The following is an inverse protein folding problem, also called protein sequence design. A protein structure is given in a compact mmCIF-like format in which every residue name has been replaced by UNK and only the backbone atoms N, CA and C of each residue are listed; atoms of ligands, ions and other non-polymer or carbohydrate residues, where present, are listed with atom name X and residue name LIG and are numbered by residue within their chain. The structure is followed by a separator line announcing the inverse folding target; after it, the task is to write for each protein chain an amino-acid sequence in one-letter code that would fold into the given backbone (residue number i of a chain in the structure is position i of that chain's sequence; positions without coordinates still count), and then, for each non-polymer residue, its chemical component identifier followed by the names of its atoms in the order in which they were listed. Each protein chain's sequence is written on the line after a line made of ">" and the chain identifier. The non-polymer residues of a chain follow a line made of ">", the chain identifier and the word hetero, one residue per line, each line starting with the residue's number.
data_IF_060553565502
#
_entry.id   IF_060553565502
#
_cell.length_a   1.000
_cell.length_b   1.000
_cell.length_c   1.000
_cell.angle_alpha   90.00
_cell.angle_beta   90.00
_cell.angle_gamma   90.00
#
_symmetry.space_group_name_H-M   'P 1'
#
loop_
_entity.id
_entity.type
_entity.pdbx_description
1 polymer ?
#
# COMPACT_ATOMS: atom_id res chain seq x y z
N UNK A 1 -77.60 -11.92 10.34
CA UNK A 1 -76.87 -10.76 9.54
C UNK A 1 -76.16 -10.90 9.21
N UNK A 2 -75.08 -10.97 7.80
CA UNK A 2 -74.23 -10.81 7.32
C UNK A 2 -73.74 -9.14 7.39
N UNK A 3 -72.67 -9.00 8.36
CA UNK A 3 -72.46 -7.10 7.97
C UNK A 3 -71.49 -7.08 6.82
N UNK A 4 -71.10 -6.39 6.12
CA UNK A 4 -70.01 -6.11 4.94
C UNK A 4 -69.16 -5.16 6.02
N UNK A 5 -67.67 -5.70 5.85
CA UNK A 5 -66.95 -4.56 6.09
C UNK A 5 -66.18 -4.09 5.06
N UNK A 6 -65.92 -2.94 4.86
CA UNK A 6 -65.26 -2.01 3.99
C UNK A 6 -63.51 -1.81 4.28
N UNK A 7 -62.53 -2.24 3.62
CA UNK A 7 -61.28 -1.45 3.92
C UNK A 7 -61.13 -0.90 2.93
N UNK A 8 -60.90 0.60 3.56
CA UNK A 8 -60.60 1.98 2.98
C UNK A 8 -58.83 2.30 2.72
N UNK A 9 -58.46 2.14 1.74
CA UNK A 9 -57.10 2.08 1.63
C UNK A 9 -56.51 3.58 2.35
N UNK A 10 -55.75 3.87 3.01
CA UNK A 10 -55.26 5.08 3.99
C UNK A 10 -54.28 5.93 2.93
N UNK A 11 -54.96 6.66 1.92
CA UNK A 11 -54.21 7.20 0.95
C UNK A 11 -53.01 8.09 1.65
N UNK A 12 -51.77 7.78 1.62
CA UNK A 12 -51.02 8.97 2.22
C UNK A 12 -50.76 9.96 1.36
N UNK A 13 -51.22 11.44 2.21
CA UNK A 13 -50.92 12.81 1.24
C UNK A 13 -49.39 12.76 1.41
N UNK A 14 -48.36 13.04 0.45
CA UNK A 14 -47.01 13.22 0.57
C UNK A 14 -47.00 14.60 -0.10
N UNK A 15 -46.99 15.64 0.87
CA UNK A 15 -46.57 17.21 0.06
C UNK A 15 -46.18 17.46 -1.17
N UNK A 16 -46.20 17.37 -2.34
CA UNK A 16 -45.32 17.48 -3.34
C UNK A 16 -43.74 18.41 -3.02
N UNK A 17 -43.58 19.26 -1.74
CA UNK A 17 -42.26 20.20 -1.72
C UNK A 17 -41.51 18.84 -1.21
N UNK A 18 -42.43 18.17 -0.11
CA UNK A 18 -41.77 17.75 0.63
C UNK A 18 -40.95 15.89 -0.41
N UNK A 19 -41.67 15.44 -1.22
CA UNK A 19 -41.59 15.08 -2.26
C UNK A 19 -39.62 14.56 -2.67
N UNK A 20 -39.60 16.36 -3.58
CA UNK A 20 -38.74 17.27 -3.82
C UNK A 20 -37.74 17.05 -3.31
N UNK A 21 -37.45 17.35 -1.86
CA UNK A 21 -36.38 17.46 -0.54
C UNK A 21 -35.88 16.00 -0.37
N UNK A 22 -36.92 15.05 -0.14
CA UNK A 22 -36.35 13.68 -0.29
C UNK A 22 -35.87 13.38 -1.03
N UNK A 23 -35.95 13.36 -2.78
CA UNK A 23 -35.07 12.75 -3.93
C UNK A 23 -33.92 13.65 -3.82
N UNK A 24 -34.21 15.17 -3.62
CA UNK A 24 -32.20 15.75 -3.64
C UNK A 24 -31.74 15.40 -3.07
N UNK A 25 -31.82 15.14 -1.82
CA UNK A 25 -30.99 14.41 -0.42
C UNK A 25 -30.22 13.18 -0.91
N UNK A 26 -31.50 12.03 -1.43
CA UNK A 26 -31.37 10.90 -1.64
C UNK A 26 -30.38 10.52 -2.83
N UNK A 27 -30.50 11.56 -3.88
CA UNK A 27 -29.79 11.90 -4.98
C UNK A 27 -28.11 12.50 -4.65
N UNK A 28 -28.31 13.32 -3.85
CA UNK A 28 -26.99 13.89 -3.69
C UNK A 28 -26.03 12.96 -2.50
N UNK A 29 -26.50 12.25 -1.81
CA UNK A 29 -25.88 11.13 -0.63
C UNK A 29 -25.63 9.81 -1.77
N UNK A 30 -26.24 9.46 -2.32
CA UNK A 30 -26.04 8.42 -3.62
C UNK A 30 -24.58 8.94 -4.36
N UNK A 31 -24.56 10.13 -4.76
CA UNK A 31 -23.46 10.14 -5.49
C UNK A 31 -22.40 10.75 -4.83
N UNK A 32 -22.37 11.02 -3.74
CA UNK A 32 -21.27 11.38 -2.78
C UNK A 32 -20.43 10.26 -2.76
N UNK A 33 -20.92 9.10 -2.23
CA UNK A 33 -21.25 7.85 -1.47
C UNK A 33 -20.65 7.00 -2.70
N UNK A 34 -20.87 7.07 -3.84
CA UNK A 34 -20.06 6.38 -5.44
C UNK A 34 -19.01 7.25 -5.50
N UNK A 35 -18.63 8.14 -5.52
CA UNK A 35 -17.23 8.99 -5.75
C UNK A 35 -16.20 8.11 -4.78
N UNK A 36 -16.49 8.12 -3.63
CA UNK A 36 -15.86 8.17 -2.23
C UNK A 36 -15.48 6.52 -2.53
N UNK A 37 -16.79 5.96 -2.53
CA UNK A 37 -16.65 4.44 -2.66
C UNK A 37 -15.30 3.95 -4.43
N UNK A 38 -15.31 4.35 -5.29
CA UNK A 38 -14.72 4.36 -6.53
C UNK A 38 -13.31 4.79 -6.02
N UNK A 39 -13.11 6.11 -5.38
CA UNK A 39 -11.79 6.42 -5.04
C UNK A 39 -10.87 5.68 -3.53
N UNK A 40 -11.88 5.15 -3.15
CA UNK A 40 -11.26 4.23 -1.93
C UNK A 40 -10.56 2.59 -2.55
N UNK A 41 -12.08 2.22 -4.01
CA UNK A 41 -11.32 1.07 -4.66
C UNK A 41 -10.21 1.46 -5.10
N UNK A 42 -10.32 2.72 -5.73
CA UNK A 42 -8.69 2.19 -7.27
C UNK A 42 -7.72 2.73 -6.04
N UNK A 43 -7.56 3.62 -5.00
CA UNK A 43 -6.66 4.24 -4.09
C UNK A 43 -6.35 1.82 -3.57
N UNK A 44 -7.22 1.26 -3.04
CA UNK A 44 -6.99 -0.32 -2.54
C UNK A 44 -6.04 -1.04 -3.53
N UNK A 45 -7.07 -0.77 -5.12
CA UNK A 45 -5.92 -1.98 -5.91
C UNK A 45 -4.57 -1.33 -5.94
N UNK A 46 -4.52 -0.23 -6.37
CA UNK A 46 -3.44 0.45 -6.65
C UNK A 46 -2.22 0.23 -5.57
N UNK A 47 -2.67 0.23 -3.94
CA UNK A 47 -2.21 -0.75 -2.79
C UNK A 47 -1.70 -2.44 -3.30
N UNK A 48 -2.98 -2.65 -3.20
CA UNK A 48 -2.58 -4.11 -4.08
C UNK A 48 -1.80 -4.57 -5.19
N UNK A 49 -1.71 -3.85 -6.21
CA UNK A 49 -0.87 -3.84 -7.16
C UNK A 49 0.60 -4.09 -6.68
N UNK A 50 0.78 -2.51 -6.54
CA UNK A 50 2.49 -2.45 -5.61
C UNK A 50 2.46 -3.70 -4.66
N UNK A 51 1.52 -4.17 -3.79
CA UNK A 51 2.06 -4.84 -2.91
C UNK A 51 2.24 -6.41 -3.60
N UNK A 52 1.55 -6.88 -4.61
CA UNK A 52 2.03 -8.25 -5.79
C UNK A 52 3.06 -7.83 -6.16
N UNK A 53 3.46 -6.89 -6.69
CA UNK A 53 4.67 -6.19 -7.55
C UNK A 53 6.35 -6.80 -6.50
N UNK A 54 6.00 -6.05 -5.55
CA UNK A 54 6.85 -6.25 -4.44
C UNK A 54 7.26 -7.29 -4.08
N UNK A 55 6.27 -8.73 -3.88
CA UNK A 55 5.86 -9.82 -3.65
C UNK A 55 6.69 -11.08 -4.71
N UNK A 56 6.14 -10.22 -6.22
CA UNK A 56 7.45 -10.74 -7.00
C UNK A 56 9.01 -10.52 -7.25
N UNK A 57 9.36 -9.42 -7.34
CA UNK A 57 10.29 -8.75 -7.09
C UNK A 57 11.21 -9.76 -5.81
N UNK A 58 10.64 -9.99 -4.69
CA UNK A 58 11.15 -10.00 -3.28
C UNK A 58 11.26 -12.08 -3.71
N UNK A 59 10.45 -12.69 -4.44
CA UNK A 59 10.56 -13.69 -5.14
C UNK A 59 11.69 -13.85 -6.10
N UNK A 60 11.49 -13.31 -7.17
CA UNK A 60 12.75 -13.18 -7.93
C UNK A 60 13.86 -13.25 -7.78
N UNK A 61 13.98 -12.50 -6.26
CA UNK A 61 15.47 -12.05 -5.49
C UNK A 61 15.90 -13.26 -4.57
N UNK A 62 14.64 -14.54 -4.77
CA UNK A 62 15.49 -15.76 -3.88
C UNK A 62 15.38 -15.06 -2.31
N UNK A 63 14.14 -14.37 -2.07
CA UNK A 63 13.66 -13.28 -0.79
C UNK A 63 12.78 -15.15 0.02
N UNK A 64 12.59 -15.65 -1.02
CA UNK A 64 12.12 -16.87 -0.21
C UNK A 64 13.26 -17.98 0.64
N UNK A 65 14.18 -18.09 0.03
CA UNK A 65 15.42 -18.71 0.79
C UNK A 65 16.30 -18.04 1.54
N UNK A 66 16.13 -16.48 1.54
CA UNK A 66 16.59 -15.71 2.47
C UNK A 66 15.94 -15.85 3.55
N UNK A 67 14.74 -15.66 4.19
CA UNK A 67 13.69 -16.21 5.02
C UNK A 67 13.61 -17.25 5.68
N UNK A 68 13.60 -18.70 4.77
CA UNK A 68 14.42 -19.86 5.18
C UNK A 68 14.92 -19.84 6.30
N UNK A 69 16.65 -19.52 5.62
CA UNK A 69 17.87 -19.58 6.22
C UNK A 69 17.70 -18.61 7.08
N UNK A 70 17.08 -17.49 7.40
CA UNK A 70 16.99 -16.73 9.05
C UNK A 70 16.32 -18.04 9.82
N UNK A 71 15.30 -18.37 9.42
CA UNK A 71 13.93 -18.94 10.13
C UNK A 71 14.91 -20.00 10.35
N UNK A 72 15.66 -20.96 9.93
CA UNK A 72 16.89 -21.97 10.69
C UNK A 72 17.59 -21.78 11.09
N UNK A 73 18.27 -20.51 10.81
CA UNK A 73 19.76 -20.75 11.62
C UNK A 73 19.04 -18.83 12.75
N UNK A 74 19.07 -18.99 14.04
CA UNK A 74 18.98 -17.83 14.87
C UNK A 74 20.20 -17.38 14.52
N UNK A 75 21.14 -17.68 14.63
CA UNK A 75 22.37 -16.82 15.03
C UNK A 75 22.60 -16.14 14.02
N UNK A 76 22.17 -16.75 12.17
CA UNK A 76 22.06 -15.25 11.52
C UNK A 76 21.12 -14.45 11.32
N UNK A 77 19.65 -14.74 12.10
CA UNK A 77 18.80 -13.96 12.37
C UNK A 77 18.93 -12.61 13.17
N UNK A 78 19.77 -12.86 14.17
CA UNK A 78 20.59 -12.03 14.95
C UNK A 78 21.18 -11.59 14.40
N UNK A 79 22.36 -11.76 13.63
CA UNK A 79 23.62 -10.88 12.58
C UNK A 79 22.64 -10.12 11.99
N UNK A 80 21.78 -10.74 11.44
CA UNK A 80 21.06 -9.69 9.76
C UNK A 80 20.55 -8.95 10.54
N UNK A 81 20.38 -7.82 10.50
CA UNK A 81 19.47 -6.36 10.23
C UNK A 81 18.44 -6.28 9.26
N UNK A 82 17.63 -5.89 9.14
CA UNK A 82 16.61 -5.38 8.25
C UNK A 82 16.96 -3.67 7.79
N UNK A 83 17.22 -3.48 6.66
CA UNK A 83 17.15 -1.79 6.66
C UNK A 83 16.04 -1.28 5.70
N UNK A 84 15.18 -0.60 5.75
CA UNK A 84 14.58 0.28 5.26
C UNK A 84 15.04 1.12 3.87
N UNK A 85 14.36 0.97 3.04
CA UNK A 85 15.19 2.17 1.97
C UNK A 85 15.57 3.52 2.56
N UNK A 86 14.44 4.24 3.13
CA UNK A 86 14.87 5.31 4.03
C UNK A 86 16.13 5.51 4.57
N UNK A 87 16.40 4.38 5.63
CA UNK A 87 17.26 4.40 6.56
C UNK A 87 18.52 4.37 5.38
N UNK A 88 18.92 3.57 4.62
CA UNK A 88 19.80 3.45 3.44
C UNK A 88 19.99 4.64 2.41
N UNK A 89 18.77 5.47 2.69
CA UNK A 89 19.28 6.86 1.67
C UNK A 89 19.52 8.17 2.93
N UNK A 90 19.32 7.98 4.12
CA UNK A 90 19.75 8.88 4.79
C UNK A 90 21.47 8.33 4.84
N UNK A 91 21.44 7.53 5.07
CA UNK A 91 23.26 6.48 5.39
C UNK A 91 23.93 7.16 4.54
N UNK A 92 23.39 7.30 2.98
CA UNK A 92 24.39 7.10 2.04
C UNK A 92 24.05 8.75 1.31
N UNK A 93 23.54 9.60 1.74
CA UNK A 93 23.26 11.03 1.52
C UNK A 93 22.37 10.82 0.11
N UNK A 94 21.36 10.08 0.08
CA UNK A 94 20.83 9.68 -0.97
C UNK A 94 21.03 9.05 -2.29
N UNK A 95 22.41 8.00 -1.96
CA UNK A 95 23.49 7.05 -2.78
C UNK A 95 23.80 8.35 -3.65
N UNK A 96 24.62 9.55 -2.98
CA UNK A 96 25.09 10.36 -3.19
C UNK A 96 26.74 10.01 -4.00
N UNK A 97 27.12 10.16 -5.76
CA UNK A 97 28.43 9.71 -6.10
C UNK A 97 29.66 10.65 -5.66
N UNK A 98 29.27 11.24 -4.58
CA UNK A 98 30.73 11.75 -3.43
C UNK A 98 30.85 10.57 -3.01
N UNK A 99 30.22 10.04 -2.21
CA UNK A 99 30.05 8.64 -1.30
C UNK A 99 30.53 7.31 -1.98
N UNK A 100 30.90 7.08 -3.05
CA UNK A 100 31.31 5.83 -4.07
C UNK A 100 32.57 5.34 -3.56
N UNK A 101 33.19 4.23 -3.29
CA UNK A 101 33.71 3.92 -2.75
C UNK A 101 34.25 2.74 -3.47
N UNK A 102 33.52 2.57 -4.48
CA UNK A 102 34.20 1.80 -5.55
C UNK A 102 32.23 0.52 -6.56
N UNK A 103 33.33 0.47 -7.82
CA UNK A 103 32.10 -0.01 -8.58
C UNK A 103 32.55 -1.16 -9.36
N UNK A 104 31.92 -2.17 -10.12
CA UNK A 104 31.79 -3.22 -10.99
C UNK A 104 30.89 -3.87 -11.47
N UNK A 105 31.22 -5.27 -12.12
CA UNK A 105 30.00 -5.71 -12.80
C UNK A 105 28.35 -6.18 -11.68
N UNK A 106 28.60 -6.17 -10.50
CA UNK A 106 27.35 -6.72 -9.41
C UNK A 106 26.94 -5.53 -8.61
N UNK A 107 27.20 -3.93 -8.98
CA UNK A 107 26.66 -3.10 -8.50
C UNK A 107 27.72 -1.95 -7.83
N UNK A 108 27.22 -0.67 -7.05
CA UNK A 108 28.30 0.35 -6.60
C UNK A 108 28.08 0.24 -5.17
N UNK A 109 29.62 0.44 -4.83
CA UNK A 109 29.74 0.44 -3.41
C UNK A 109 29.69 1.64 -2.48
N UNK A 110 28.93 1.98 -1.74
CA UNK A 110 28.38 3.28 -1.55
C UNK A 110 29.00 3.56 0.11
N UNK A 111 29.95 4.45 1.26
CA UNK A 111 29.97 4.65 2.07
C UNK A 111 28.84 5.75 2.78
N UNK A 112 28.26 4.44 3.34
CA UNK A 112 26.79 4.69 4.72
C UNK A 112 27.36 5.00 6.00
N UNK A 113 26.48 6.19 6.60
CA UNK A 113 27.00 6.43 7.75
C UNK A 113 25.30 6.22 8.62
N UNK A 114 25.07 5.27 9.21
CA UNK A 114 24.07 4.46 10.28
C UNK A 114 23.35 5.42 11.26
N UNK A 115 22.42 5.62 11.74
CA UNK A 115 21.94 6.40 12.52
C UNK A 115 22.59 6.10 14.03
N UNK A 116 23.25 5.21 14.04
CA UNK A 116 24.17 5.03 15.33
C UNK A 116 25.35 5.66 15.20
N UNK A 117 25.57 5.92 14.43
CA UNK A 117 27.34 6.69 13.95
C UNK A 117 28.41 5.11 12.95
N UNK A 118 27.91 4.10 13.36
CA UNK A 118 28.37 3.36 12.76
C UNK A 118 28.85 3.29 11.23
N UNK A 119 30.01 3.31 10.63
CA UNK A 119 30.37 3.44 9.30
C UNK A 119 30.07 1.87 8.51
N UNK A 120 29.35 1.92 7.45
CA UNK A 120 29.22 1.06 6.58
C UNK A 120 29.82 0.53 5.49
N UNK A 121 29.69 -0.26 4.24
CA UNK A 121 29.66 -0.47 3.13
C UNK A 121 28.38 -0.76 2.99
N UNK A 122 27.60 0.49 1.56
CA UNK A 122 26.37 -0.68 1.49
C UNK A 122 26.46 -0.48 -0.37
N UNK A 123 26.23 -1.98 -0.46
CA UNK A 123 26.39 -2.53 -2.16
C UNK A 123 24.86 -2.12 -2.52
N UNK A 124 24.49 -1.58 -4.02
CA UNK A 124 23.47 -1.36 -4.47
C UNK A 124 23.81 -1.87 -5.75
N UNK A 125 23.19 -3.07 -5.84
CA UNK A 125 22.96 -3.87 -6.90
C UNK A 125 22.94 -2.85 -8.15
N UNK A 126 23.39 -3.13 -9.60
CA UNK A 126 22.35 -3.07 -11.20
C UNK A 126 21.37 -3.61 -11.10
N UNK A 127 20.64 -2.81 -11.71
CA UNK A 127 19.08 -3.30 -11.65
C UNK A 127 19.07 -3.52 -13.40
N UNK A 128 19.55 -5.05 -13.77
CA UNK A 128 19.40 -5.64 -15.16
C UNK A 128 18.20 -5.63 -15.57
N UNK A 129 17.65 -4.65 -16.15
CA UNK A 129 16.40 -5.15 -16.77
C UNK A 129 16.73 -5.97 -18.13
N UNK A 130 16.28 -7.24 -17.92
CA UNK A 130 16.68 -8.28 -18.85
C UNK A 130 15.30 -8.21 -19.57
#
# INVERSE_FOLDING_TARGET
>A
MPGTYRCSAKKRIINLPSLITIIAIAAGFGLLSSVLGVAQVTKKLKKRRAKKFRQKLFKKNHGLLLQQLISSNKDIAEKMKFFSLQELEQATNKFDHNRILGGGGHGTVYKGILSDQRVVAIKKAKIVVQ
#
